data_IF_103392388124
#
_entry.id   IF_103392388124
#
_cell.length_a   1.000
_cell.length_b   1.000
_cell.length_c   1.000
_cell.angle_alpha   90.00
_cell.angle_beta   90.00
_cell.angle_gamma   90.00
#
_symmetry.space_group_name_H-M   'P 1'
#
loop_
_entity.id
_entity.type
_entity.pdbx_description
1 polymer ?
#
# COMPACT_ATOMS: atom_id res chain seq x y z
N UNK A 1 -10.78 -14.41 -9.93
CA UNK A 1 -11.53 -14.40 -8.49
C UNK A 1 -11.73 -13.36 -8.11
N UNK A 2 -12.86 -13.01 -7.56
CA UNK A 2 -12.15 -11.68 -6.71
C UNK A 2 -12.37 -12.11 -5.18
N UNK A 3 -11.12 -11.75 -4.56
CA UNK A 3 -10.36 -12.15 -2.90
C UNK A 3 -10.94 -11.17 -2.40
N UNK A 4 -10.90 -11.52 -1.09
CA UNK A 4 -11.24 -10.37 0.18
C UNK A 4 -10.04 -9.89 1.01
N UNK A 5 -8.91 -10.56 0.79
CA UNK A 5 -7.84 -10.30 1.15
C UNK A 5 -7.13 -10.05 0.36
N UNK A 6 -5.78 -8.42 0.04
CA UNK A 6 -4.95 -8.76 -0.78
C UNK A 6 -4.00 -10.35 -0.85
N UNK A 7 -3.12 -10.25 0.17
CA UNK A 7 -2.23 -11.52 0.77
C UNK A 7 -3.05 -11.99 2.14
N UNK A 8 -3.01 -13.58 1.89
CA UNK A 8 -3.62 -14.87 2.65
C UNK A 8 -3.11 -14.04 4.50
N UNK A 9 -3.68 -13.94 4.75
CA UNK A 9 -3.52 -13.10 6.34
C UNK A 9 -2.47 -13.84 7.10
N UNK A 10 -2.25 -15.28 6.86
CA UNK A 10 -1.07 -15.79 7.62
C UNK A 10 0.17 -15.87 7.04
N UNK A 11 -0.54 -14.72 5.75
CA UNK A 11 1.37 -14.64 5.45
C UNK A 11 1.72 -12.95 5.78
N UNK A 12 0.68 -12.24 6.64
CA UNK A 12 0.92 -10.64 7.15
C UNK A 12 2.02 -10.66 7.62
N UNK A 13 2.62 -10.42 7.80
CA UNK A 13 4.16 -10.07 9.19
C UNK A 13 3.28 -9.30 9.93
N UNK A 14 3.46 -10.10 11.57
CA UNK A 14 3.49 -9.67 12.57
C UNK A 14 3.67 -8.09 13.10
N UNK A 15 2.90 -7.29 13.71
CA UNK A 15 3.61 -6.00 13.67
C UNK A 15 4.86 -6.02 14.21
N UNK A 16 5.31 -6.81 15.29
CA UNK A 16 6.53 -7.01 16.35
C UNK A 16 7.50 -7.87 15.19
N UNK A 17 7.18 -8.37 13.92
CA UNK A 17 8.38 -9.52 13.47
C UNK A 17 8.32 -8.63 12.10
N UNK A 18 7.99 -7.36 11.29
CA UNK A 18 8.32 -6.63 10.43
C UNK A 18 9.87 -6.63 10.46
N UNK A 19 10.48 -6.28 11.50
CA UNK A 19 11.99 -5.73 11.71
C UNK A 19 12.88 -6.91 11.24
N UNK A 20 12.96 -8.05 11.81
CA UNK A 20 13.21 -9.33 11.51
C UNK A 20 13.03 -9.38 10.19
N UNK A 21 11.79 -9.47 9.72
CA UNK A 21 11.31 -9.98 8.22
C UNK A 21 12.21 -9.23 7.22
N UNK A 22 12.46 -8.01 7.69
CA UNK A 22 13.28 -6.82 6.56
C UNK A 22 14.94 -7.19 7.09
N UNK A 23 15.29 -7.26 8.36
CA UNK A 23 16.68 -7.77 8.47
C UNK A 23 17.12 -8.63 7.23
N UNK A 24 16.28 -10.00 7.52
CA UNK A 24 16.62 -11.50 6.83
C UNK A 24 15.95 -11.13 4.92
N UNK A 25 15.41 -9.93 4.89
CA UNK A 25 15.54 -9.53 3.17
C UNK A 25 16.92 -8.54 2.78
N UNK A 26 17.99 -10.04 3.05
CA UNK A 26 19.48 -9.88 1.95
C UNK A 26 18.76 -9.48 0.52
N UNK A 27 18.28 -7.94 0.43
CA UNK A 27 17.92 -7.77 -1.44
C UNK A 27 19.39 -6.71 -1.90
N UNK A 28 19.49 -6.05 -2.76
CA UNK A 28 19.85 -5.11 -3.39
C UNK A 28 18.42 -4.50 -3.91
N UNK A 29 18.70 -3.10 -4.38
CA UNK A 29 17.64 -2.66 -5.39
C UNK A 29 17.66 -3.23 -6.29
N UNK A 30 18.29 -3.87 -7.01
CA UNK A 30 18.17 -4.45 -8.40
C UNK A 30 17.17 -5.76 -8.34
N UNK A 31 17.20 -6.47 -7.26
CA UNK A 31 16.62 -7.08 -6.81
C UNK A 31 15.77 -6.92 -6.05
N UNK A 32 15.18 -5.73 -5.11
CA UNK A 32 14.10 -5.47 -4.96
C UNK A 32 12.87 -5.15 -5.89
N UNK A 33 13.71 -4.12 -7.11
CA UNK A 33 12.60 -3.54 -7.91
C UNK A 33 12.35 -4.80 -8.56
N UNK A 34 13.11 -5.78 -9.33
CA UNK A 34 12.75 -7.10 -9.78
C UNK A 34 11.22 -7.67 -9.00
N UNK A 35 11.42 -7.50 -8.18
CA UNK A 35 9.57 -8.32 -7.23
C UNK A 35 8.53 -7.14 -7.44
N UNK A 36 8.80 -6.13 -8.06
CA UNK A 36 7.69 -5.45 -8.65
C UNK A 36 7.51 -5.63 -10.20
N UNK A 37 7.74 -6.52 -11.02
CA UNK A 37 7.59 -6.85 -11.99
C UNK A 37 5.70 -6.60 -12.47
N UNK A 38 5.19 -6.75 -11.85
CA UNK A 38 3.54 -5.98 -12.35
C UNK A 38 3.09 -4.88 -11.27
N UNK A 39 2.25 -3.76 -11.21
CA UNK A 39 1.91 -3.37 -9.76
C UNK A 39 1.31 -4.21 -8.75
N UNK A 40 0.70 -5.19 -9.28
CA UNK A 40 0.00 -6.15 -8.35
C UNK A 40 0.82 -6.58 -7.06
N UNK A 41 2.10 -7.17 -7.90
CA UNK A 41 3.07 -7.23 -6.27
C UNK A 41 3.98 -6.49 -5.24
N UNK A 42 3.59 -5.20 -5.74
CA UNK A 42 3.86 -3.82 -4.93
C UNK A 42 2.99 -4.08 -4.28
N UNK A 43 1.55 -3.61 -4.28
CA UNK A 43 0.35 -4.16 -3.65
C UNK A 43 0.00 -5.34 -2.53
N UNK A 44 0.68 -6.46 -2.98
CA UNK A 44 1.31 -7.57 -1.65
C UNK A 44 1.79 -7.61 -1.10
N UNK A 45 3.32 -6.87 -1.56
CA UNK A 45 4.48 -6.32 -1.00
C UNK A 45 3.70 -5.25 0.51
N UNK A 46 3.23 -4.48 -0.25
CA UNK A 46 2.48 -3.58 0.92
C UNK A 46 1.85 -3.94 2.07
N UNK A 47 0.91 -4.64 1.68
CA UNK A 47 -0.12 -5.02 2.36
C UNK A 47 0.16 -6.21 3.10
N UNK A 48 1.70 -7.35 2.69
CA UNK A 48 2.34 -8.29 3.61
C UNK A 48 3.02 -7.30 4.96
N UNK A 49 3.76 -6.34 4.94
CA UNK A 49 4.40 -5.49 5.72
C UNK A 49 3.73 -4.49 6.24
N UNK A 50 2.15 -4.69 5.97
CA UNK A 50 1.06 -3.37 6.85
C UNK A 50 1.58 -1.78 6.55
N UNK A 51 1.93 -1.68 4.98
CA UNK A 51 1.80 -0.51 4.74
C UNK A 51 0.81 -0.27 3.73
N UNK A 52 -0.48 -0.94 3.64
CA UNK A 52 -1.71 -1.04 3.27
C UNK A 52 -2.33 -1.80 3.89
N UNK A 53 -3.88 -1.38 3.97
CA UNK A 53 -4.63 -2.43 4.58
C UNK A 53 -5.02 -3.79 3.68
N UNK A 54 -4.79 -4.78 4.50
CA UNK A 54 -4.92 -6.26 4.03
C UNK A 54 -6.65 -6.33 3.65
N UNK A 55 -7.10 -5.82 4.59
CA UNK A 55 -9.02 -6.27 4.34
C UNK A 55 -9.44 -4.79 4.67
N UNK A 56 -11.44 -5.07 4.07
CA UNK A 56 -11.52 -3.56 4.37
C UNK A 56 -12.93 -3.51 4.64
N UNK A 57 -13.46 -2.54 5.35
CA UNK A 57 -15.07 -2.70 4.93
C UNK A 57 -15.51 -1.68 4.22
N UNK A 58 -16.71 -1.90 3.53
CA UNK A 58 -17.25 -0.67 2.87
C UNK A 58 -17.91 0.07 3.90
N UNK A 59 -17.67 1.82 3.81
CA UNK A 59 -17.57 2.96 4.59
C UNK A 59 -19.43 3.02 4.29
N UNK A 60 -20.33 2.32 3.38
CA UNK A 60 -21.64 2.69 3.74
C UNK A 60 -22.30 1.84 3.67
N UNK A 61 -22.46 0.35 4.25
CA UNK A 61 -22.89 -0.94 4.60
C UNK A 61 -22.11 -2.07 5.36
N UNK A 62 -20.83 -1.51 5.99
CA UNK A 62 -20.35 -1.92 6.71
C UNK A 62 -19.86 -3.90 5.95
N UNK A 63 -20.39 -4.08 5.06
CA UNK A 63 -20.12 -5.53 4.21
C UNK A 63 -18.37 -5.05 4.03
N UNK A 64 -18.09 -6.19 4.26
CA UNK A 64 -16.36 -6.78 3.39
C UNK A 64 -16.01 -6.34 2.21
N UNK A 65 -15.13 -5.78 1.52
CA UNK A 65 -15.42 -5.22 -0.02
C UNK A 65 -14.49 -6.08 -0.53
N UNK A 66 -14.36 -6.45 -1.45
CA UNK A 66 -13.75 -7.30 -1.78
C UNK A 66 -12.25 -6.55 -2.93
N UNK A 67 -11.64 -7.33 -3.76
CA UNK A 67 -10.49 -6.45 -4.48
C UNK A 67 -10.81 -6.68 -6.33
N UNK A 68 -11.02 -5.62 -6.86
CA UNK A 68 -10.79 -5.89 -8.05
C UNK A 68 -9.80 -5.22 -8.97
N UNK A 69 -9.63 -5.76 -9.62
CA UNK A 69 -8.57 -5.38 -10.90
C UNK A 69 -8.85 -4.23 -11.80
N UNK A 70 -7.95 -3.15 -11.72
CA UNK A 70 -8.45 -2.13 -12.70
C UNK A 70 -7.03 -1.58 -13.50
N UNK A 71 -7.04 -1.03 -14.59
CA UNK A 71 -5.74 -0.28 -15.55
C UNK A 71 -6.38 0.74 -14.65
N UNK A 72 -5.26 1.01 -13.23
CA UNK A 72 -4.98 2.44 -12.67
C UNK A 72 -3.63 2.15 -12.33
N UNK A 73 -3.28 3.25 -11.57
CA UNK A 73 -1.54 2.82 -11.39
C UNK A 73 -1.10 1.69 -10.44
N UNK A 74 -1.89 1.21 -9.59
CA UNK A 74 -1.78 0.13 -8.43
C UNK A 74 -2.26 -1.37 -9.23
N UNK A 75 -2.57 -1.17 -10.16
CA UNK A 75 -3.69 -2.45 -10.93
C UNK A 75 -5.02 -2.94 -10.15
N UNK A 76 -5.47 -2.17 -8.73
CA UNK A 76 -6.13 -2.49 -7.75
C UNK A 76 -7.24 -1.70 -7.08
N UNK A 77 -8.17 -1.81 -6.83
CA UNK A 77 -9.59 -1.30 -5.84
C UNK A 77 -10.29 -1.84 -4.91
N UNK A 78 -10.78 -1.46 -3.85
CA UNK A 78 -11.64 -2.06 -2.96
C UNK A 78 -13.30 -1.96 -3.75
N UNK A 79 -13.56 -2.73 -4.22
CA UNK A 79 -15.49 -2.84 -4.66
C UNK A 79 -16.45 -3.43 -3.31
N UNK A 80 -17.28 -2.84 -3.17
CA UNK A 80 -18.15 -3.35 -2.51
C UNK A 80 -19.45 -3.43 -3.16
N UNK A 81 -20.20 -4.73 -3.47
CA UNK A 81 -21.16 -4.99 -4.42
C UNK A 81 -22.69 -5.33 -3.60
N UNK A 82 -23.97 -4.54 -3.83
CA UNK A 82 -24.86 -4.95 -3.34
C UNK A 82 -25.81 -5.22 -4.30
N UNK A 83 -26.70 -6.28 -3.92
CA UNK A 83 -27.64 -7.03 -5.03
C UNK A 83 -29.13 -6.15 -4.83
N UNK A 84 -29.11 -5.49 -6.22
CA UNK A 84 -30.65 -4.54 -6.40
C UNK A 84 -32.14 -5.08 -7.45
N UNK A 85 -32.68 -5.14 -7.38
CA UNK A 85 -33.92 -5.48 -8.35
C UNK A 85 -33.62 -4.52 -9.60
N UNK A 86 -33.63 -4.82 -10.74
CA UNK A 86 -33.92 -4.16 -12.27
C UNK A 86 -34.68 -4.23 -12.40
N UNK A 87 -35.35 -3.15 -13.26
CA UNK A 87 -36.80 -3.14 -13.57
C UNK A 87 -37.85 -1.99 -13.04
N UNK A 88 -38.67 -1.20 -13.76
CA UNK A 88 -39.47 -0.25 -13.69
C UNK A 88 -40.73 -1.03 -12.56
N UNK A 89 -40.77 -2.22 -13.01
CA UNK A 89 -41.92 -3.07 -11.90
C UNK A 89 -42.98 -2.68 -13.14
N UNK A 90 -43.32 -2.19 -14.22
CA UNK A 90 -43.80 -2.12 -15.14
C UNK A 90 -44.37 -3.31 -16.30
N UNK A 91 -45.44 -3.43 -16.38
CA UNK A 91 -46.31 -4.25 -17.47
C UNK A 91 -45.49 -5.87 -17.27
N UNK A 92 -46.00 -6.65 -16.18
CA UNK A 92 -45.77 -7.91 -15.75
C UNK A 92 -44.40 -8.24 -16.06
N UNK A 93 -43.12 -7.63 -16.29
CA UNK A 93 -42.14 -8.09 -15.84
C UNK A 93 -41.61 -8.69 -14.64
N UNK A 94 -40.67 -9.64 -14.48
CA UNK A 94 -40.37 -10.18 -13.77
C UNK A 94 -39.15 -9.55 -13.08
N UNK A 95 -38.51 -8.74 -11.88
CA UNK A 95 -37.72 -8.01 -11.93
C UNK A 95 -36.60 -9.25 -11.31
N UNK A 96 -35.48 -8.85 -11.93
CA UNK A 96 -34.00 -9.25 -12.17
C UNK A 96 -32.86 -9.16 -11.37
N UNK A 97 -32.42 -9.66 -10.16
CA UNK A 97 -31.70 -9.21 -9.46
C UNK A 97 -29.96 -9.11 -10.27
N UNK A 98 -29.72 -8.10 -9.50
CA UNK A 98 -28.65 -7.34 -10.58
C UNK A 98 -27.62 -7.06 -9.24
N UNK A 99 -26.59 -7.24 -9.77
CA UNK A 99 -25.04 -6.47 -9.12
C UNK A 99 -24.99 -4.81 -9.23
N UNK A 100 -25.37 -4.26 -8.40
CA UNK A 100 -24.45 -2.90 -8.59
C UNK A 100 -23.95 -2.39 -7.25
N UNK A 101 -22.75 -1.58 -8.11
CA UNK A 101 -21.30 -1.05 -6.95
C UNK A 101 -22.06 -0.21 -5.48
N UNK A 102 -21.85 -0.65 -4.27
CA UNK A 102 -22.28 -0.07 -3.31
C UNK A 102 -21.23 1.50 -3.10
N UNK A 103 -19.89 1.03 -2.89
CA UNK A 103 -18.85 1.78 -2.28
C UNK A 103 -17.56 1.57 -3.75
N UNK A 104 -16.98 2.15 -3.59
CA UNK A 104 -15.07 1.85 -4.73
C UNK A 104 -14.11 3.04 -3.79
N UNK A 105 -13.39 2.51 -3.18
CA UNK A 105 -12.33 2.80 -2.45
C UNK A 105 -10.77 2.20 -3.02
N UNK A 106 -9.94 2.77 -2.85
CA UNK A 106 -8.61 3.06 -3.00
C UNK A 106 -8.10 2.16 -2.00
N UNK A 107 -7.08 1.21 -2.94
CA UNK A 107 -5.93 0.27 -1.73
C UNK A 107 -5.29 1.09 -0.93
N UNK A 108 -4.92 2.67 -1.37
CA UNK A 108 -4.09 2.98 -0.72
C UNK A 108 -4.79 3.73 0.97
N UNK A 109 -6.32 3.93 0.68
CA UNK A 109 -6.78 4.57 1.74
C UNK A 109 -6.58 4.15 3.02
N UNK A 110 -6.00 5.25 3.91
CA UNK A 110 -6.06 4.82 5.74
C UNK A 110 -4.40 4.77 5.55
N UNK A 111 -3.46 4.92 4.38
CA UNK A 111 -1.89 4.89 4.78
C UNK A 111 -1.25 5.64 4.31
N UNK A 112 0.13 5.90 4.10
CA UNK A 112 1.35 6.75 3.77
C UNK A 112 1.10 7.55 2.81
N UNK A 113 0.35 6.51 1.82
CA UNK A 113 0.50 6.60 0.19
C UNK A 113 -1.10 6.98 -0.28
N UNK A 114 -1.88 7.48 0.33
CA UNK A 114 -3.33 8.16 0.15
C UNK A 114 -3.50 8.86 -0.86
N UNK A 115 -2.23 9.97 -0.75
CA UNK A 115 -2.57 11.72 -1.39
C UNK A 115 -1.77 11.08 -2.47
N UNK A 116 -0.29 9.69 -2.87
CA UNK A 116 -0.06 10.46 -3.55
C UNK A 116 -0.01 9.79 -5.14
N UNK A 117 0.43 10.70 -5.95
CA UNK A 117 0.03 10.80 -7.19
C UNK A 117 0.74 9.36 -8.27
N UNK A 118 1.97 8.85 -7.41
CA UNK A 118 2.92 8.07 -7.89
C UNK A 118 2.68 6.52 -7.36
N UNK A 119 2.94 5.81 -8.46
CA UNK A 119 2.83 3.97 -8.03
C UNK A 119 3.12 3.72 -6.63
N UNK A 120 2.68 3.01 -6.29
CA UNK A 120 3.36 2.52 -5.04
C UNK A 120 4.54 1.78 -5.32
N UNK A 121 5.17 1.36 -6.36
CA UNK A 121 5.83 0.43 -6.41
C UNK A 121 6.71 1.39 -6.38
N UNK A 122 6.91 2.63 -7.40
CA UNK A 122 8.02 4.00 -7.30
C UNK A 122 7.97 4.28 -5.71
N UNK A 123 6.75 4.56 -4.98
CA UNK A 123 7.36 4.23 -3.43
C UNK A 123 7.86 4.16 -2.84
N UNK A 124 7.62 2.59 -3.02
CA UNK A 124 8.60 1.60 -2.33
C UNK A 124 10.21 1.57 -2.78
N UNK A 125 10.57 1.80 -3.89
CA UNK A 125 11.81 2.50 -4.69
C UNK A 125 12.47 3.48 -3.88
N UNK A 126 11.20 4.53 -3.77
CA UNK A 126 11.79 5.74 -3.11
C UNK A 126 12.83 5.69 -1.67
N UNK A 127 11.28 4.69 -0.69
CA UNK A 127 11.67 4.30 0.65
C UNK A 127 12.80 3.85 1.11
N UNK A 128 12.97 2.74 0.14
CA UNK A 128 13.69 1.36 -0.04
C UNK A 128 15.36 2.50 -0.30
N UNK A 129 15.65 3.27 -1.19
CA UNK A 129 16.83 3.45 -1.49
C UNK A 129 17.41 5.28 -0.57
N UNK A 130 16.35 5.46 -0.03
CA UNK A 130 16.27 6.39 1.23
C UNK A 130 16.70 5.86 2.16
N UNK A 131 16.41 4.50 2.54
CA UNK A 131 16.70 3.78 3.86
C UNK A 131 18.05 3.34 3.57
N UNK A 132 18.44 3.20 2.38
CA UNK A 132 19.66 2.64 2.46
C UNK A 132 20.42 4.23 2.12
N UNK A 133 20.46 5.44 2.48
CA UNK A 133 21.01 6.48 2.55
C UNK A 133 21.75 6.81 0.74
N UNK A 134 21.28 6.65 -0.14
CA UNK A 134 21.18 6.63 -1.30
C UNK A 134 21.00 8.34 -1.68
N UNK A 135 22.35 8.79 -2.18
CA UNK A 135 22.04 10.34 -2.50
C UNK A 135 20.83 10.19 -3.95
N UNK A 136 19.91 11.69 -3.34
CA UNK A 136 19.04 12.06 -4.04
C UNK A 136 19.36 12.16 -5.70
N UNK A 137 19.73 12.67 -6.42
CA UNK A 137 20.43 12.00 -7.35
C UNK A 137 20.09 10.33 -7.97
N UNK A 138 20.75 9.60 -7.08
CA UNK A 138 20.51 8.29 -7.49
C UNK A 138 19.37 7.60 -7.26
N UNK A 139 18.22 8.20 -6.03
CA UNK A 139 17.00 8.26 -6.08
C UNK A 139 16.36 8.59 -7.22
N UNK A 140 16.47 9.83 -8.14
CA UNK A 140 15.87 10.34 -9.29
C UNK A 140 15.86 10.19 -10.07
N UNK A 141 17.41 9.04 -10.60
CA UNK A 141 17.85 8.49 -11.55
C UNK A 141 16.93 6.84 -11.62
N UNK A 142 17.02 6.23 -10.25
CA UNK A 142 16.55 5.17 -10.21
C UNK A 142 14.90 4.83 -10.71
N UNK A 143 14.45 6.08 -10.19
CA UNK A 143 12.96 6.30 -9.82
C UNK A 143 11.67 6.59 -11.29
N UNK A 144 12.96 8.04 -11.42
CA UNK A 144 12.39 8.26 -12.93
C UNK A 144 11.56 9.88 -12.36
N UNK A 145 11.77 10.02 -10.74
CA UNK A 145 10.80 10.74 -10.43
C UNK A 145 11.16 12.24 -10.67
N UNK A 146 10.39 13.53 -10.62
CA UNK A 146 11.38 14.60 -10.38
C UNK A 146 11.87 14.84 -9.11
N UNK A 147 12.77 16.21 -9.44
CA UNK A 147 13.47 16.68 -7.91
C UNK A 147 13.15 17.30 -6.82
N UNK A 148 11.88 17.45 -7.15
CA UNK A 148 10.66 18.53 -6.21
C UNK A 148 9.82 17.27 -5.21
N UNK A 149 9.53 16.11 -6.15
CA UNK A 149 9.18 15.16 -5.97
C UNK A 149 10.13 13.78 -4.81
N UNK A 150 11.25 14.32 -4.97
CA UNK A 150 11.92 13.28 -4.51
C UNK A 150 12.30 13.96 -3.14
N UNK A 151 12.74 15.50 -2.99
CA UNK A 151 12.64 16.53 -1.78
C UNK A 151 11.25 16.18 -1.12
N UNK A 152 10.40 15.96 -1.79
CA UNK A 152 9.02 16.18 -1.17
C UNK A 152 8.73 14.80 -0.01
N UNK A 153 8.83 13.73 -0.60
CA UNK A 153 8.97 12.55 -0.04
C UNK A 153 9.93 11.89 0.87
N UNK A 154 11.45 12.71 0.54
CA UNK A 154 12.46 12.64 2.24
C UNK A 154 12.11 13.36 2.95
N UNK A 155 11.21 14.55 2.84
CA UNK A 155 10.54 15.73 4.22
C UNK A 155 9.21 14.98 4.37
N UNK A 156 8.61 13.76 3.99
CA UNK A 156 7.47 13.07 4.39
C UNK A 156 7.81 11.97 4.94
N UNK A 157 8.75 11.20 4.54
CA UNK A 157 9.92 10.03 5.57
C UNK A 157 10.45 10.31 6.83
N UNK A 158 10.96 12.06 6.44
CA UNK A 158 11.64 12.34 7.70
C UNK A 158 10.52 12.42 8.55
N UNK A 159 9.63 13.28 8.57
CA UNK A 159 8.48 13.43 9.22
C UNK A 159 7.45 12.26 10.27
N UNK A 160 7.42 11.21 9.41
CA UNK A 160 7.20 10.07 10.03
C UNK A 160 7.96 9.19 11.11
N UNK A 161 9.28 9.55 10.16
CA UNK A 161 10.19 8.70 11.54
C UNK A 161 10.15 10.04 12.80
N UNK A 162 10.41 11.15 12.74
CA UNK A 162 10.26 11.95 14.02
C UNK A 162 9.08 12.30 14.77
N UNK A 163 7.96 11.68 14.15
CA UNK A 163 6.57 11.52 15.12
C UNK A 163 6.26 10.60 16.02
N UNK A 164 7.04 9.03 14.85
CA UNK A 164 7.64 7.93 16.05
C UNK A 164 8.58 7.99 17.36
N UNK A 165 9.96 8.94 17.14
CA UNK A 165 10.29 8.74 17.52
C UNK A 165 10.08 9.41 18.99
N UNK A 166 9.56 10.45 19.17
CA UNK A 166 8.80 11.39 19.48
C UNK A 166 8.05 10.96 20.37
N UNK A 167 7.28 10.28 20.01
CA UNK A 167 6.07 9.64 20.85
C UNK A 167 6.57 8.09 22.04
N UNK A 168 7.99 7.76 21.75
CA UNK A 168 8.50 6.84 22.47
C UNK A 168 7.38 4.90 22.27
N UNK A 169 6.73 5.11 21.36
CA UNK A 169 5.99 4.05 21.03
C UNK A 169 7.41 2.57 20.01
N UNK A 170 7.90 2.10 21.06
CA UNK A 170 9.28 1.10 20.97
C UNK A 170 7.93 -0.20 20.37
N UNK A 171 7.82 0.16 18.58
CA UNK A 171 7.65 -0.85 17.86
C UNK A 171 5.82 -0.23 17.78
N UNK A 172 5.24 -0.47 16.42
CA UNK A 172 5.22 -1.31 15.26
C UNK A 172 4.92 -1.01 13.72
N UNK A 173 5.58 -1.83 12.69
CA UNK A 173 5.22 -2.06 11.45
C UNK A 173 5.95 -0.84 10.20
N UNK A 174 5.45 0.48 10.70
CA UNK A 174 6.28 1.48 9.45
C UNK A 174 7.77 1.33 9.72
N UNK A 175 8.19 0.96 10.58
CA UNK A 175 9.55 1.84 11.23
C UNK A 175 11.38 0.76 10.79
N UNK A 176 10.96 -0.94 10.36
CA UNK A 176 12.52 -1.27 10.70
C UNK A 176 12.89 -0.53 9.55
N UNK A 177 12.32 -0.42 8.01
CA UNK A 177 13.24 0.15 6.90
C UNK A 177 13.53 1.96 7.49
N UNK A 178 12.65 2.37 8.05
CA UNK A 178 13.67 4.16 8.51
C UNK A 178 14.32 4.68 9.43
N UNK A 179 13.95 3.67 10.43
CA UNK A 179 14.43 3.49 12.06
C UNK A 179 15.96 2.78 12.08
N UNK A 180 15.95 1.52 11.40
CA UNK A 180 17.34 1.22 11.34
C UNK A 180 18.24 2.00 10.57
N UNK A 181 17.99 2.73 9.50
CA UNK A 181 18.72 3.60 8.75
C UNK A 181 18.99 5.13 9.80
N UNK A 182 17.97 5.44 10.59
CA UNK A 182 18.16 6.48 11.79
C UNK A 182 18.94 6.46 12.97
N UNK A 183 18.68 5.24 13.54
CA UNK A 183 19.48 4.61 14.63
C UNK A 183 20.79 4.86 14.53
N UNK A 184 20.81 3.92 13.29
CA UNK A 184 22.64 4.43 12.73
C UNK A 184 23.18 5.77 12.51
N UNK A 185 22.41 6.93 12.61
CA UNK A 185 23.14 7.71 12.12
C UNK A 185 22.96 8.79 13.47
N UNK A 186 22.71 8.42 14.42
CA UNK A 186 22.92 9.18 15.64
C UNK A 186 23.74 8.34 16.78
N UNK A 187 24.19 7.05 16.91
CA UNK A 187 25.44 6.53 17.34
C UNK A 187 26.27 6.32 16.33
#
# INVERSE_FOLDING_TARGET
MSRMTIVDPALVVTAGGVEDALRELKVTYSLFFRSFDDASSAVEFAARYRLIANERSCPKCSARMKIWKRKCADSMEWRCMKTALSGDGGRGRVQKRKKVPCAVVSIRRGSVFERSRLPIATLLSVMFLWSQRAPQDNIRLSTGIAEHTAVEWEMFIREICAYYVERRQVLQSFISLAISAYICCYC
#
